data_IF_451533917242
#
_entry.id   IF_451533917242
#
_cell.length_a   1.000
_cell.length_b   1.000
_cell.length_c   1.000
_cell.angle_alpha   90.00
_cell.angle_beta   90.00
_cell.angle_gamma   90.00
#
_symmetry.space_group_name_H-M   'P 1'
#
loop_
_entity.id
_entity.type
_entity.pdbx_description
1 polymer ?
#
# COMPACT_ATOMS: atom_id res chain seq x y z
N UNK A 1 -14.70 -13.78 9.29
CA UNK A 1 -13.44 -13.47 8.43
C UNK A 1 -12.48 -12.88 9.26
N UNK A 2 -11.14 -13.43 8.66
CA UNK A 2 -9.80 -13.27 9.59
C UNK A 2 -9.01 -12.30 8.58
N UNK A 3 -8.10 -11.34 9.44
CA UNK A 3 -7.22 -10.37 8.74
C UNK A 3 -5.89 -10.45 9.47
N UNK A 4 -4.95 -10.09 8.51
CA UNK A 4 -3.56 -9.80 9.50
C UNK A 4 -2.95 -8.86 9.43
N UNK A 5 -2.83 -7.99 10.70
CA UNK A 5 -2.06 -6.84 10.45
C UNK A 5 -0.88 -7.05 12.10
N UNK A 6 0.39 -7.25 11.43
CA UNK A 6 1.38 -7.60 12.72
C UNK A 6 1.81 -5.80 12.81
N UNK A 7 3.23 -6.13 13.89
CA UNK A 7 3.57 -5.13 14.30
C UNK A 7 4.67 -4.42 13.09
N UNK A 8 5.34 -5.43 12.48
CA UNK A 8 5.87 -4.82 11.45
C UNK A 8 5.41 -5.09 10.08
N UNK A 9 4.97 -4.37 9.32
CA UNK A 9 3.73 -4.78 8.24
C UNK A 9 4.66 -5.14 7.47
N UNK A 10 4.95 -6.03 6.60
CA UNK A 10 5.21 -6.98 5.70
C UNK A 10 4.82 -6.74 4.33
N UNK A 11 5.68 -5.99 3.56
CA UNK A 11 5.83 -5.67 2.04
C UNK A 11 6.37 -6.47 0.89
N UNK A 12 5.81 -7.13 0.00
CA UNK A 12 6.50 -7.85 -0.57
C UNK A 12 6.80 -6.92 -2.25
N UNK A 13 7.92 -7.40 -2.76
CA UNK A 13 8.83 -6.44 -3.93
C UNK A 13 7.77 -6.24 -4.96
N UNK A 14 6.76 -5.69 -4.63
CA UNK A 14 5.78 -5.74 -5.66
C UNK A 14 4.92 -4.14 -5.20
N UNK A 15 4.05 -3.78 -6.77
CA UNK A 15 3.49 -2.65 -6.69
C UNK A 15 2.69 -2.41 -5.01
N UNK A 16 2.67 -0.83 -4.64
CA UNK A 16 1.66 -0.67 -3.52
C UNK A 16 0.40 -1.17 -3.71
N UNK A 17 -0.02 -0.61 -5.17
CA UNK A 17 -1.63 -1.53 -5.62
C UNK A 17 -1.74 -2.84 -5.20
N UNK A 18 -0.33 -3.74 -5.86
CA UNK A 18 -0.17 -4.93 -5.37
C UNK A 18 -0.70 -5.84 -3.88
N UNK A 19 0.52 -5.06 -3.08
CA UNK A 19 0.90 -5.03 -2.08
C UNK A 19 -0.33 -4.65 -0.99
N UNK A 20 -1.61 -3.78 -1.24
CA UNK A 20 -3.12 -3.39 -1.00
C UNK A 20 -4.17 -4.55 -0.87
N UNK A 21 -4.02 -5.21 -2.47
CA UNK A 21 -4.86 -5.88 -2.97
C UNK A 21 -4.32 -7.54 -2.31
N UNK A 22 -2.81 -7.67 -2.14
CA UNK A 22 -2.53 -8.59 -1.44
C UNK A 22 -3.58 -10.17 -2.24
N UNK A 23 -3.62 -10.44 -3.10
CA UNK A 23 -4.55 -11.21 -3.89
C UNK A 23 -5.47 -11.01 -4.19
N UNK A 24 -6.52 -10.61 -3.74
CA UNK A 24 -7.86 -9.81 -3.77
C UNK A 24 -8.13 -9.66 -5.06
N UNK A 25 -9.20 -9.97 -5.79
CA UNK A 25 -9.80 -9.55 -6.98
C UNK A 25 -10.00 -8.14 -6.87
N UNK A 26 -9.67 -7.18 -8.19
CA UNK A 26 -9.61 -5.80 -8.45
C UNK A 26 -11.14 -5.18 -8.09
N UNK A 27 -11.19 -4.38 -6.72
CA UNK A 27 -12.49 -4.34 -6.65
C UNK A 27 -12.46 -2.43 -6.88
N UNK A 28 -12.26 -1.52 -7.51
CA UNK A 28 -11.77 -0.01 -7.62
C UNK A 28 -12.59 0.54 -6.37
N UNK A 29 -13.94 0.43 -6.05
CA UNK A 29 -14.78 0.94 -4.88
C UNK A 29 -13.67 0.66 -4.07
N UNK A 30 -13.70 -0.42 -3.01
CA UNK A 30 -12.79 -0.80 -2.06
C UNK A 30 -11.51 -0.37 -1.84
N UNK A 31 -10.94 -0.19 -3.48
CA UNK A 31 -9.35 -0.19 -2.98
C UNK A 31 -9.39 1.59 -2.79
N UNK A 32 -10.05 2.63 -3.57
CA UNK A 32 -10.56 3.75 -2.66
C UNK A 32 -10.88 4.07 -1.58
N UNK A 33 -11.57 2.84 -1.23
CA UNK A 33 -11.77 2.94 0.05
C UNK A 33 -11.04 2.72 1.16
N UNK A 34 -10.48 1.98 0.98
CA UNK A 34 -8.90 1.83 1.59
C UNK A 34 -7.80 2.78 1.39
N UNK A 35 -7.55 3.20 0.25
CA UNK A 35 -6.90 4.54 -0.36
C UNK A 35 -6.85 5.65 1.05
N UNK A 36 -8.74 5.95 0.85
CA UNK A 36 -9.43 7.04 1.59
C UNK A 36 -8.75 6.65 3.20
N UNK A 37 -9.15 5.65 3.61
CA UNK A 37 -9.13 4.91 5.16
C UNK A 37 -7.98 5.04 5.58
N UNK A 38 -6.52 4.68 5.16
CA UNK A 38 -5.70 4.90 5.19
C UNK A 38 -4.92 5.82 5.21
N UNK A 39 -5.53 6.91 4.44
CA UNK A 39 -5.13 8.34 4.39
C UNK A 39 -3.89 7.79 3.55
N UNK A 40 -3.90 7.81 2.05
CA UNK A 40 -3.04 7.26 1.45
C UNK A 40 -2.61 7.76 0.03
N UNK A 41 -3.64 8.26 -0.44
CA UNK A 41 -4.52 9.27 -1.35
C UNK A 41 -3.41 10.51 -1.29
N UNK A 42 -3.07 10.94 -0.17
CA UNK A 42 -2.23 12.22 -0.10
C UNK A 42 -0.91 11.57 -0.27
N UNK A 43 0.01 10.70 0.25
CA UNK A 43 1.13 9.64 -0.37
C UNK A 43 0.95 9.77 -1.59
N UNK A 44 -0.06 9.17 -2.59
CA UNK A 44 0.01 8.58 -4.02
C UNK A 44 0.39 10.17 -4.84
N UNK A 45 -0.79 11.27 -4.39
CA UNK A 45 -0.87 12.52 -4.82
C UNK A 45 0.43 13.56 -4.81
N UNK A 46 0.87 13.14 -3.71
CA UNK A 46 1.97 13.82 -3.52
C UNK A 46 3.52 13.85 -4.11
N UNK A 47 3.58 13.19 -4.93
CA UNK A 47 4.73 13.10 -5.81
C UNK A 47 5.60 12.41 -5.02
N UNK A 48 5.09 11.81 -3.84
CA UNK A 48 6.30 10.39 -3.45
C UNK A 48 6.84 9.21 -3.89
N UNK A 49 5.59 9.34 -4.66
CA UNK A 49 5.78 8.06 -5.58
C UNK A 49 5.79 8.19 -6.61
N UNK A 50 6.83 8.15 -7.77
CA UNK A 50 7.01 8.49 -8.76
C UNK A 50 6.06 7.97 -9.63
N UNK A 51 5.39 7.00 -9.56
CA UNK A 51 4.60 5.91 -10.58
C UNK A 51 3.32 5.74 -9.83
N UNK A 52 3.27 6.56 -8.65
CA UNK A 52 2.10 6.37 -7.80
C UNK A 52 1.75 5.08 -7.11
N UNK A 53 0.76 4.31 -7.27
CA UNK A 53 0.37 3.11 -6.89
C UNK A 53 0.65 1.81 -7.63
N UNK A 54 1.42 2.26 -8.80
CA UNK A 54 1.88 1.08 -9.12
C UNK A 54 3.56 1.61 -9.34
N UNK A 55 3.85 2.28 -8.21
CA UNK A 55 5.70 2.33 -7.66
C UNK A 55 5.97 1.06 -6.47
N UNK A 56 6.65 0.55 -7.55
CA UNK A 56 7.56 -0.47 -6.59
C UNK A 56 8.18 -0.74 -5.16
N UNK A 57 7.31 -1.00 -4.40
CA UNK A 57 8.27 -0.69 -2.23
C UNK A 57 8.45 -2.46 -1.76
N UNK A 58 9.01 -2.09 -0.70
CA UNK A 58 9.96 -3.38 -0.13
C UNK A 58 11.01 -3.56 -0.77
N UNK A 59 11.63 -4.88 -0.11
CA UNK A 59 13.00 -5.10 -0.23
C UNK A 59 14.24 -4.18 -1.72
N UNK A 60 13.26 -4.09 -2.82
CA UNK A 60 13.91 -3.96 -3.98
C UNK A 60 13.14 -2.33 -5.01
N UNK A 61 12.13 -1.56 -3.76
CA UNK A 61 11.37 -0.56 -4.27
C UNK A 61 12.14 0.24 -3.36
N UNK A 62 11.02 1.60 -4.03
CA UNK A 62 10.51 2.58 -3.28
C UNK A 62 11.14 2.36 -1.34
N UNK A 63 11.97 3.16 -0.74
CA UNK A 63 11.98 2.88 0.62
C UNK A 63 10.96 3.67 1.23
N UNK A 64 9.81 2.68 1.93
CA UNK A 64 8.98 3.89 2.67
C UNK A 64 9.41 4.20 4.32
N UNK A 65 8.43 4.95 4.68
CA UNK A 65 8.79 5.36 6.16
C UNK A 65 8.38 4.45 7.04
N UNK A 66 8.19 4.37 8.20
CA UNK A 66 7.54 3.37 8.97
C UNK A 66 5.81 3.63 8.97
N UNK A 67 5.84 5.09 9.04
CA UNK A 67 4.23 5.00 9.24
C UNK A 67 3.40 4.64 7.65
N UNK A 68 4.38 4.95 6.74
CA UNK A 68 3.77 4.84 5.37
C UNK A 68 3.74 2.94 5.01
N UNK A 69 5.11 2.60 5.55
CA UNK A 69 4.62 0.90 5.79
C UNK A 69 3.99 0.49 6.41
N UNK A 70 3.50 0.96 7.88
CA UNK A 70 2.37 1.12 8.37
C UNK A 70 0.58 0.78 7.90
N UNK A 71 0.62 1.87 6.99
CA UNK A 71 -0.64 2.51 6.15
C UNK A 71 -0.20 1.21 5.15
N UNK A 72 0.09 0.58 4.14
CA UNK A 72 0.42 -0.25 3.39
C UNK A 72 -0.05 -1.59 3.95
N UNK A 73 0.72 -2.56 5.16
CA UNK A 73 0.69 -3.47 5.78
C UNK A 73 -0.57 -3.71 6.54
N UNK A 74 -1.43 -2.87 6.76
CA UNK A 74 -2.52 -2.94 7.55
C UNK A 74 -4.04 -3.58 6.61
#
# INVERSE_FOLDING_TARGET
>A
SLSYAGQQPYLQPFSMCQNILFGSPSNQARYDGVLYSCALIEDLALRLLPEGDATIVGARGVKLSGGQTGKVGL
#
